data_IF_533535357400
#
_entry.id   IF_533535357400
#
_cell.length_a   1.000
_cell.length_b   1.000
_cell.length_c   1.000
_cell.angle_alpha   90.00
_cell.angle_beta   90.00
_cell.angle_gamma   90.00
#
_symmetry.space_group_name_H-M   'P 1'
#
loop_
_entity.id
_entity.type
_entity.pdbx_description
1 polymer ?
#
# COMPACT_ATOMS: atom_id res chain seq x y z
N UNK A 1 -12.97 -12.75 -20.08
CA UNK A 1 -12.13 -11.31 -19.86
C UNK A 1 -11.57 -11.26 -18.69
N UNK A 2 -10.07 -11.47 -18.32
CA UNK A 2 -9.78 -10.59 -17.43
C UNK A 2 -9.69 -9.07 -16.97
N UNK A 3 -9.87 -8.79 -15.98
CA UNK A 3 -9.76 -7.37 -15.79
C UNK A 3 -8.31 -6.84 -15.93
N UNK A 4 -7.49 -6.63 -16.93
CA UNK A 4 -6.40 -5.69 -17.29
C UNK A 4 -6.62 -4.56 -15.78
N UNK A 5 -5.79 -4.76 -15.09
CA UNK A 5 -5.97 -3.10 -14.55
C UNK A 5 -4.74 -2.55 -15.19
N UNK A 6 -4.80 -1.49 -15.76
CA UNK A 6 -4.35 -0.69 -16.86
C UNK A 6 -3.72 0.04 -16.28
N UNK A 7 -1.71 -0.69 -15.99
CA UNK A 7 -0.96 0.04 -15.55
C UNK A 7 -0.71 1.40 -15.95
N UNK A 8 -1.49 2.32 -16.26
CA UNK A 8 -1.21 3.67 -16.74
C UNK A 8 -2.44 4.66 -16.39
N UNK A 9 -3.90 3.98 -15.53
CA UNK A 9 -4.40 5.23 -14.66
C UNK A 9 -4.00 5.26 -13.66
N UNK A 10 -3.82 6.77 -12.90
CA UNK A 10 -3.64 7.21 -11.63
C UNK A 10 -4.21 6.52 -10.80
N UNK A 11 -3.57 6.06 -9.62
CA UNK A 11 -4.10 5.26 -8.35
C UNK A 11 -4.21 6.48 -6.90
N UNK A 12 -4.72 6.73 -6.20
CA UNK A 12 -4.99 7.50 -5.10
C UNK A 12 -4.13 6.69 -3.99
N UNK A 13 -2.75 7.70 -3.93
CA UNK A 13 -1.98 7.35 -2.60
C UNK A 13 -2.11 7.83 -1.46
N UNK A 14 -2.70 7.27 -0.24
CA UNK A 14 -3.03 7.37 0.86
C UNK A 14 -1.85 7.21 2.09
N UNK A 15 -1.06 8.09 2.37
CA UNK A 15 0.38 8.16 3.28
C UNK A 15 -0.62 9.04 4.91
N UNK A 16 -0.31 7.40 6.15
CA UNK A 16 -0.60 7.96 6.99
C UNK A 16 0.36 7.20 8.12
N UNK A 17 0.50 7.17 9.24
CA UNK A 17 1.55 6.94 10.07
C UNK A 17 0.90 5.35 10.64
N UNK A 18 -0.31 4.99 10.41
CA UNK A 18 -0.54 3.68 10.81
C UNK A 18 -1.97 3.72 9.63
N UNK A 19 -2.84 2.41 10.17
CA UNK A 19 -4.02 2.24 9.07
C UNK A 19 -5.08 3.07 9.56
N UNK A 20 -4.83 3.67 10.49
CA UNK A 20 -6.32 4.24 11.15
C UNK A 20 -6.17 5.77 10.59
N UNK A 21 -4.55 6.57 11.12
CA UNK A 21 -4.50 7.51 10.16
C UNK A 21 -4.85 7.39 8.89
N UNK A 22 -4.19 6.28 7.84
CA UNK A 22 -4.92 6.43 6.39
C UNK A 22 -6.46 6.00 5.82
N UNK A 23 -6.70 5.51 7.10
CA UNK A 23 -8.53 5.49 6.60
C UNK A 23 -9.19 6.87 7.20
N UNK A 24 -8.58 7.25 7.84
CA UNK A 24 -8.60 9.12 8.11
C UNK A 24 -9.05 9.87 7.14
N UNK A 25 -7.30 9.98 6.66
CA UNK A 25 -7.27 10.14 5.41
C UNK A 25 -8.28 10.32 3.98
N UNK A 26 -7.97 8.70 3.98
CA UNK A 26 -9.24 8.27 2.75
C UNK A 26 -10.47 8.95 3.12
N UNK A 27 -11.00 8.75 4.05
CA UNK A 27 -12.31 9.49 4.03
C UNK A 27 -12.61 10.48 3.89
N UNK A 28 -11.09 10.98 4.31
CA UNK A 28 -11.65 13.06 3.98
C UNK A 28 -11.21 13.70 2.51
N UNK A 29 -10.75 12.23 1.83
CA UNK A 29 -10.83 12.59 0.22
C UNK A 29 -12.11 12.17 -0.41
N UNK A 30 -12.63 10.99 0.36
CA UNK A 30 -14.33 10.69 0.02
C UNK A 30 -15.37 11.84 0.14
N UNK A 31 -14.81 11.95 1.53
CA UNK A 31 -15.76 13.77 2.02
C UNK A 31 -16.23 14.40 1.15
N UNK A 32 -14.53 14.73 0.65
CA UNK A 32 -14.60 15.98 -0.18
C UNK A 32 -14.98 15.78 -1.69
N UNK A 33 -15.50 14.51 -1.93
CA UNK A 33 -15.61 14.25 -3.60
C UNK A 33 -14.78 13.92 -4.29
N UNK A 34 -13.06 13.73 -3.90
CA UNK A 34 -12.13 13.95 -4.51
C UNK A 34 -12.08 12.41 -4.55
N UNK A 35 -12.42 11.13 -4.41
CA UNK A 35 -12.07 10.05 -4.53
C UNK A 35 -13.30 9.13 -3.99
N UNK A 36 -13.45 7.68 -4.45
CA UNK A 36 -14.27 6.64 -3.73
C UNK A 36 -14.06 6.18 -2.95
N UNK A 37 -15.04 5.44 -2.61
CA UNK A 37 -14.59 4.48 -1.02
C UNK A 37 -13.23 3.77 -1.41
N UNK A 38 -13.32 3.05 -2.51
CA UNK A 38 -12.11 1.63 -2.83
C UNK A 38 -11.12 2.53 -4.06
N UNK A 39 -10.68 3.49 -3.65
CA UNK A 39 -9.58 4.10 -4.36
C UNK A 39 -8.17 4.12 -4.02
N UNK A 40 -8.32 4.69 -2.53
CA UNK A 40 -7.06 4.51 -2.14
C UNK A 40 -6.21 3.12 -1.64
N UNK A 41 -4.99 3.57 -2.13
CA UNK A 41 -4.03 2.50 -1.96
C UNK A 41 -2.89 3.07 -1.08
N UNK A 42 -2.80 2.00 0.45
CA UNK A 42 -2.95 2.68 1.74
C UNK A 42 -0.58 2.51 1.75
N UNK A 43 -0.50 3.83 2.14
CA UNK A 43 1.14 3.14 2.78
C UNK A 43 1.51 4.19 4.21
N UNK A 44 1.86 3.13 5.06
CA UNK A 44 2.29 3.60 6.23
C UNK A 44 3.75 4.25 5.95
N UNK A 45 3.84 5.53 5.90
CA UNK A 45 5.12 6.40 5.97
C UNK A 45 5.61 6.14 6.82
N UNK A 46 6.99 5.81 6.95
CA UNK A 46 8.32 5.21 7.51
C UNK A 46 9.34 6.28 7.97
N UNK A 47 9.02 7.79 6.94
CA UNK A 47 10.13 8.58 7.03
C UNK A 47 9.70 9.48 7.94
N UNK A 48 11.60 10.05 8.19
CA UNK A 48 11.24 11.40 9.27
C UNK A 48 10.45 12.24 8.89
N UNK A 49 10.19 12.46 7.78
CA UNK A 49 9.74 13.97 7.37
C UNK A 49 8.17 13.85 7.13
N UNK A 50 7.53 14.99 7.87
CA UNK A 50 5.88 14.75 7.65
C UNK A 50 5.32 14.06 6.53
N UNK A 51 4.21 13.14 7.15
CA UNK A 51 3.42 12.35 6.10
C UNK A 51 3.07 13.25 4.40
N UNK A 52 3.31 12.81 3.46
CA UNK A 52 3.05 13.23 2.40
C UNK A 52 1.12 13.54 2.53
N UNK A 53 0.94 14.40 1.89
CA UNK A 53 -0.28 14.86 1.35
C UNK A 53 -1.18 13.39 0.65
N UNK A 54 -2.45 12.52 0.30
CA UNK A 54 -2.67 12.04 -0.58
C UNK A 54 -3.00 12.68 -1.82
N UNK A 55 -2.00 11.68 -2.70
CA UNK A 55 -1.90 11.87 -4.26
C UNK A 55 -2.34 11.20 -5.27
N UNK A 56 -2.78 11.50 -6.08
CA UNK A 56 -3.16 11.05 -7.43
C UNK A 56 -1.95 10.24 -8.51
N UNK A 57 -1.51 9.52 -8.76
CA UNK A 57 0.09 9.27 -8.65
C UNK A 57 -0.01 7.16 -9.53
N UNK A 58 0.79 7.67 -10.88
CA UNK A 58 0.66 6.19 -11.06
C UNK A 58 2.15 5.38 -10.25
N UNK A 59 2.00 3.90 -9.89
CA UNK A 59 2.66 3.42 -8.88
C UNK A 59 4.61 3.58 -9.52
N UNK A 60 4.36 4.10 -10.84
CA UNK A 60 6.32 3.98 -11.37
C UNK A 60 6.16 6.20 -11.26
N UNK A 61 5.22 6.76 -10.40
CA UNK A 61 5.50 8.01 -10.05
C UNK A 61 5.87 8.11 -8.63
N UNK A 62 6.00 6.74 -8.10
CA UNK A 62 6.41 6.92 -6.65
C UNK A 62 8.00 7.56 -6.29
N UNK A 63 8.49 7.80 -5.46
CA UNK A 63 10.03 7.38 -5.09
C UNK A 63 10.23 6.34 -4.98
N UNK A 64 11.46 5.85 -4.70
CA UNK A 64 12.24 4.49 -4.06
C UNK A 64 11.66 4.40 -2.91
N UNK A 65 11.84 5.25 -1.81
CA UNK A 65 11.70 5.31 -0.70
C UNK A 65 9.69 5.11 -0.63
N UNK A 66 8.90 6.01 -0.64
CA UNK A 66 7.62 5.34 -1.19
C UNK A 66 7.20 4.10 -1.70
N UNK A 67 7.84 3.33 -2.53
CA UNK A 67 7.55 2.55 -3.04
C UNK A 67 7.98 1.40 -2.03
N UNK A 68 9.39 1.85 -1.50
CA UNK A 68 9.68 0.45 -0.14
C UNK A 68 8.95 0.66 1.10
N UNK A 69 8.00 1.82 1.16
CA UNK A 69 6.86 1.84 2.04
C UNK A 69 5.90 1.10 1.71
N UNK A 70 5.63 1.59 0.69
CA UNK A 70 4.12 0.29 0.53
C UNK A 70 4.39 -0.97 -0.07
N UNK A 71 5.47 -1.68 -0.24
CA UNK A 71 6.40 -2.87 -0.25
C UNK A 71 5.65 -3.25 1.84
N UNK A 72 6.37 -2.07 2.22
CA UNK A 72 6.08 -2.81 3.81
C UNK A 72 4.71 -2.64 4.41
N UNK A 73 4.10 -1.65 4.02
CA UNK A 73 2.95 -1.79 4.11
C UNK A 73 2.02 -3.06 3.49
N UNK A 74 1.85 -3.72 2.50
CA UNK A 74 1.85 -5.01 2.34
C UNK A 74 1.95 -6.09 2.97
N UNK A 75 3.51 -5.97 3.15
CA UNK A 75 3.78 -7.24 3.85
C UNK A 75 3.55 -7.32 5.22
N UNK A 76 2.85 -6.08 5.87
CA UNK A 76 1.60 -6.09 7.38
C UNK A 76 0.63 -6.35 7.44
N UNK A 77 0.05 -5.88 6.24
CA UNK A 77 -1.15 -6.50 5.84
C UNK A 77 -1.45 -7.92 5.70
N UNK A 78 -0.57 -8.52 5.23
CA UNK A 78 -0.10 -10.29 5.20
C UNK A 78 0.05 -10.54 6.67
N UNK A 79 0.16 -10.39 7.68
CA UNK A 79 0.83 -10.04 9.20
C UNK A 79 2.53 -10.58 9.22
N UNK A 80 3.21 -10.21 8.03
CA UNK A 80 4.84 -10.01 7.77
C UNK A 80 5.44 -9.51 8.49
N UNK A 81 6.41 -8.95 9.00
CA UNK A 81 7.88 -8.24 9.53
C UNK A 81 8.47 -7.72 7.88
N UNK A 82 8.31 -6.46 7.83
CA UNK A 82 8.94 -6.22 6.24
C UNK A 82 10.64 -5.79 7.13
N UNK A 83 11.46 -5.36 6.19
CA UNK A 83 12.52 -5.11 6.11
C UNK A 83 12.33 -3.79 6.60
N UNK A 84 13.46 -2.81 7.44
CA UNK A 84 14.04 -1.85 7.86
C UNK A 84 13.75 -0.82 6.64
N UNK A 85 13.38 0.10 6.80
CA UNK A 85 13.73 1.29 5.81
C UNK A 85 15.22 1.30 5.23
N UNK A 86 15.17 1.59 3.97
CA UNK A 86 16.56 1.96 3.64
C UNK A 86 17.73 0.38 3.42
N UNK A 87 17.26 -0.61 3.73
CA UNK A 87 18.17 -2.20 3.82
C UNK A 87 17.56 -2.48 2.36
N UNK A 88 18.64 -2.64 1.57
CA UNK A 88 18.96 -3.21 -0.04
C UNK A 88 18.26 -4.39 -0.17
N UNK A 89 17.57 -5.47 1.07
CA UNK A 89 17.05 -6.49 1.05
C UNK A 89 15.67 -6.39 0.92
N UNK A 90 15.41 -5.23 0.93
CA UNK A 90 13.58 -4.77 0.67
C UNK A 90 13.15 -5.41 -0.40
N UNK A 91 13.54 -5.67 -1.25
CA UNK A 91 13.05 -6.18 -2.41
C UNK A 91 12.78 -7.75 -1.77
N UNK A 92 13.00 -8.30 -1.36
CA UNK A 92 12.96 -9.66 -0.89
C UNK A 92 11.48 -9.66 -0.34
N UNK A 93 10.92 -8.67 0.37
CA UNK A 93 9.77 -8.63 1.09
C UNK A 93 8.68 -8.81 0.11
N UNK A 94 8.54 -8.94 -1.00
CA UNK A 94 7.80 -9.38 -1.87
C UNK A 94 7.47 -10.40 -1.82
N UNK A 95 8.14 -11.53 -1.51
CA UNK A 95 8.48 -13.07 -1.14
C UNK A 95 7.28 -13.20 -0.13
N UNK A 96 7.46 -12.49 0.86
CA UNK A 96 6.69 -12.45 2.12
C UNK A 96 5.14 -12.12 1.41
N UNK A 97 5.22 -11.42 1.42
CA UNK A 97 3.71 -10.90 0.33
C UNK A 97 3.14 -11.73 -0.24
N UNK A 98 3.70 -12.75 -1.17
CA UNK A 98 3.28 -13.89 -2.11
C UNK A 98 2.76 -14.77 -1.43
N UNK A 99 3.93 -15.51 -0.13
CA UNK A 99 3.78 -16.82 0.85
C UNK A 99 2.58 -15.92 1.43
N UNK A 100 2.32 -14.96 2.27
CA UNK A 100 1.91 -14.63 3.11
C UNK A 100 -0.28 -14.49 2.36
N UNK A 101 -0.34 -14.12 1.01
CA UNK A 101 -0.94 -14.54 0.11
C UNK A 101 -1.40 -16.25 0.08
N UNK A 102 -0.67 -16.72 -0.18
CA UNK A 102 -0.84 -18.32 -0.49
C UNK A 102 -1.92 -18.58 0.76
N UNK A 103 -0.93 -18.40 1.98
CA UNK A 103 -1.37 -19.20 3.34
C UNK A 103 -2.99 -18.82 3.27
N UNK A 104 -2.85 -17.28 3.20
CA UNK A 104 -4.36 -16.68 3.12
C UNK A 104 -5.25 -17.80 2.15
N UNK A 105 -5.12 -18.12 1.19
CA UNK A 105 -6.02 -18.72 0.04
C UNK A 105 -6.38 -20.04 0.60
N UNK A 106 -5.00 -20.73 1.46
CA UNK A 106 -5.68 -21.89 1.51
C UNK A 106 -5.97 -22.52 2.67
N UNK A 107 -6.21 -21.32 3.56
CA UNK A 107 -6.79 -20.76 4.81
C UNK A 107 -8.36 -21.01 4.68
N UNK A 108 -8.82 -20.13 3.67
CA UNK A 108 -10.24 -19.89 3.25
C UNK A 108 -10.62 -21.31 1.93
N UNK A 109 -9.93 -21.88 1.42
CA UNK A 109 -10.29 -23.22 0.60
C UNK A 109 -10.23 -24.70 1.52
N UNK A 110 -9.93 -23.97 3.09
CA UNK A 110 -9.88 -25.14 4.49
C UNK A 110 -11.48 -25.28 4.96
N UNK A 111 -11.85 -23.76 5.01
CA UNK A 111 -13.12 -23.29 5.90
C UNK A 111 -14.40 -23.60 4.84
#
# INVERSE_FOLDING_TARGET
>A
MRPTMAPDKPALWVFGYDMEDIDRRQAAEVEAGRARPSQGFPVIWRGDDPVPPPRWAKGSDLTPEENEDWVATMVLMVGGEPHERGDKGWPLDLHIIIDGLKAEIERRAAA
#
